data_IF_290581386500
#
_entry.id   IF_290581386500
#
_cell.length_a   1.000
_cell.length_b   1.000
_cell.length_c   1.000
_cell.angle_alpha   90.00
_cell.angle_beta   90.00
_cell.angle_gamma   90.00
#
_symmetry.space_group_name_H-M   'P 1'
#
loop_
_entity.id
_entity.type
_entity.pdbx_description
1 polymer ?
#
# COMPACT_ATOMS: atom_id res chain seq x y z
N UNK A 1 9.55 10.03 -21.35
CA UNK A 1 8.60 10.10 -20.56
C UNK A 1 7.75 8.81 -20.85
N UNK A 2 6.98 7.87 -20.00
CA UNK A 2 6.06 7.19 -19.98
C UNK A 2 4.62 8.01 -20.49
N UNK A 3 4.13 7.20 -21.35
CA UNK A 3 3.12 8.30 -21.65
C UNK A 3 1.45 7.45 -21.11
N UNK A 4 1.81 7.78 -19.25
CA UNK A 4 0.75 6.79 -18.60
C UNK A 4 0.11 7.43 -18.29
N UNK A 5 -1.67 7.87 -18.74
CA UNK A 5 -2.36 8.99 -17.61
C UNK A 5 -3.11 7.93 -16.57
N UNK A 6 -2.29 8.79 -15.50
CA UNK A 6 -2.71 8.48 -14.03
C UNK A 6 -4.56 8.08 -13.64
N UNK A 7 -4.97 9.26 -14.49
CA UNK A 7 -6.68 9.26 -14.43
C UNK A 7 -7.14 8.08 -15.09
N UNK A 8 -6.52 7.39 -15.87
CA UNK A 8 -6.97 6.23 -16.59
C UNK A 8 -6.49 5.00 -16.38
N UNK A 9 -5.32 4.81 -15.67
CA UNK A 9 -4.43 3.41 -15.25
C UNK A 9 -5.04 2.94 -13.89
N UNK A 10 -5.53 2.64 -13.79
CA UNK A 10 -5.92 1.87 -12.33
C UNK A 10 -4.62 1.39 -11.51
N UNK A 11 -4.10 0.93 -12.75
CA UNK A 11 -2.66 -0.36 -11.37
C UNK A 11 -1.60 1.50 -11.61
N UNK A 12 -1.91 2.31 -12.44
CA UNK A 12 -1.35 3.30 -11.85
C UNK A 12 -0.84 3.60 -10.42
N UNK A 13 -2.38 3.76 -9.97
CA UNK A 13 -3.06 4.16 -8.61
C UNK A 13 -2.43 3.23 -7.17
N UNK A 14 -2.47 1.64 -7.68
CA UNK A 14 -2.21 0.85 -6.77
C UNK A 14 -0.46 0.92 -6.41
N UNK A 15 -0.07 0.67 -8.02
CA UNK A 15 1.51 1.22 -7.80
C UNK A 15 2.44 2.36 -7.00
N UNK A 16 1.36 3.17 -7.07
CA UNK A 16 2.11 4.45 -6.31
C UNK A 16 1.62 4.37 -4.49
N UNK A 17 0.52 3.86 -4.28
CA UNK A 17 -0.14 3.56 -3.16
C UNK A 17 1.30 2.70 -2.43
N UNK A 18 1.81 1.83 -3.65
CA UNK A 18 2.36 0.53 -3.18
C UNK A 18 3.86 0.98 -2.46
N UNK A 19 4.78 2.59 -3.97
CA UNK A 19 5.34 3.03 -3.23
C UNK A 19 5.56 3.29 -2.07
N UNK A 20 4.20 4.59 -2.01
CA UNK A 20 4.31 5.50 -0.41
C UNK A 20 4.47 4.59 0.85
N UNK A 21 3.53 3.17 0.48
CA UNK A 21 3.73 2.27 2.13
C UNK A 21 5.08 1.88 2.40
N UNK A 22 5.99 1.49 0.98
CA UNK A 22 7.69 1.46 1.41
C UNK A 22 8.21 2.45 1.86
N UNK A 23 8.06 3.74 1.48
CA UNK A 23 8.58 4.86 1.33
C UNK A 23 8.63 5.21 2.90
N UNK A 24 7.12 4.88 3.46
CA UNK A 24 6.58 4.99 4.92
C UNK A 24 7.35 3.50 5.81
N UNK A 25 8.38 3.27 5.39
CA UNK A 25 9.17 1.81 5.99
C UNK A 25 8.31 0.44 6.32
N UNK A 26 7.27 0.34 6.01
CA UNK A 26 6.35 -0.88 5.82
C UNK A 26 6.85 -1.71 4.61
N UNK A 27 6.89 -3.23 4.92
CA UNK A 27 7.10 -4.43 4.32
C UNK A 27 5.89 -5.14 3.67
N UNK A 28 5.61 -5.52 2.48
CA UNK A 28 4.64 -6.23 2.04
C UNK A 28 5.28 -7.90 2.68
N UNK A 29 4.19 -8.61 2.91
CA UNK A 29 4.38 -9.71 2.81
C UNK A 29 3.01 -10.96 2.58
N UNK A 30 3.27 -11.90 2.04
CA UNK A 30 2.47 -13.13 1.83
C UNK A 30 2.05 -13.55 3.28
N UNK A 31 0.20 -14.04 3.29
CA UNK A 31 -0.02 -14.69 4.70
C UNK A 31 0.15 -15.94 4.50
N UNK A 32 0.27 -16.77 3.10
CA UNK A 32 0.52 -17.93 2.86
C UNK A 32 -0.44 -19.27 2.96
N UNK A 33 -1.33 -18.63 3.45
CA UNK A 33 -2.86 -19.06 2.97
C UNK A 33 -3.24 -19.75 1.98
N UNK A 34 -3.34 -21.03 1.77
CA UNK A 34 -3.92 -21.41 0.44
C UNK A 34 -4.89 -20.76 -0.48
N UNK A 35 -5.09 -20.29 -0.65
CA UNK A 35 -6.49 -19.54 -0.92
C UNK A 35 -5.89 -18.07 -1.03
N UNK A 36 -5.14 -17.58 -0.73
CA UNK A 36 -4.15 -16.43 -1.15
C UNK A 36 -3.68 -16.08 -2.87
N UNK A 37 -4.35 -15.34 -3.49
CA UNK A 37 -4.16 -15.25 -4.92
C UNK A 37 -2.44 -14.23 -4.82
N UNK A 38 -2.08 -14.87 -5.74
CA UNK A 38 -0.50 -14.41 -6.36
C UNK A 38 -0.39 -13.15 -6.39
N UNK A 39 -1.54 -12.40 -6.55
CA UNK A 39 -0.81 -10.73 -6.43
C UNK A 39 -1.53 -9.65 -5.35
N UNK A 40 -1.87 -10.64 -4.11
CA UNK A 40 -2.78 -10.45 -2.88
C UNK A 40 -1.15 -10.59 -2.28
N UNK A 41 -0.90 -9.08 -1.15
CA UNK A 41 0.14 -9.31 -0.15
C UNK A 41 -0.47 -8.30 0.90
N UNK A 42 -0.37 -8.51 1.84
CA UNK A 42 -0.24 -8.01 3.63
C UNK A 42 0.83 -6.91 4.00
N UNK A 43 0.55 -5.70 4.81
CA UNK A 43 1.56 -5.12 4.87
C UNK A 43 1.80 -4.93 6.43
N UNK A 44 2.76 -5.51 6.44
CA UNK A 44 3.33 -5.99 8.25
C UNK A 44 3.42 -4.69 8.80
N UNK A 45 2.14 -4.81 10.09
CA UNK A 45 2.39 -3.43 11.23
C UNK A 45 3.51 -3.93 12.24
N UNK A 46 4.22 -4.81 12.34
CA UNK A 46 3.96 -5.94 13.75
C UNK A 46 3.85 -6.73 14.15
N UNK A 47 4.12 -6.99 15.36
CA UNK A 47 3.31 -8.16 16.25
C UNK A 47 2.38 -7.32 17.32
N UNK A 48 2.89 -6.01 17.76
CA UNK A 48 1.90 -5.48 17.94
C UNK A 48 1.77 -3.50 17.71
N UNK A 49 1.35 -3.03 16.92
CA UNK A 49 1.14 -2.32 16.41
C UNK A 49 0.72 -1.03 17.13
N UNK A 50 1.92 -0.06 17.17
CA UNK A 50 1.31 1.27 17.86
C UNK A 50 0.54 2.08 17.21
N UNK A 51 -0.71 3.05 17.94
CA UNK A 51 -1.64 3.73 17.25
C UNK A 51 -0.56 4.19 16.34
N UNK A 52 0.76 4.91 16.64
CA UNK A 52 1.50 5.81 15.85
C UNK A 52 1.59 5.11 14.32
N UNK A 53 2.23 3.98 14.63
CA UNK A 53 2.10 2.92 13.48
C UNK A 53 0.66 3.16 12.76
N UNK A 54 0.15 2.57 12.94
CA UNK A 54 -1.14 2.85 12.36
C UNK A 54 -1.71 4.35 11.51
N UNK A 55 -1.51 4.89 12.33
CA UNK A 55 -1.76 6.33 11.66
C UNK A 55 -1.11 6.69 10.83
N UNK A 56 0.72 6.01 10.62
CA UNK A 56 1.31 6.76 9.71
C UNK A 56 1.24 5.54 8.20
N UNK A 57 0.83 4.34 8.73
CA UNK A 57 0.21 3.48 7.49
C UNK A 57 -1.13 4.02 6.58
N UNK A 58 -2.17 4.41 7.79
CA UNK A 58 -3.12 5.41 6.94
C UNK A 58 -2.93 6.62 6.16
N UNK A 59 -2.02 7.35 6.81
CA UNK A 59 -1.54 8.63 6.09
C UNK A 59 -0.78 7.98 4.45
N UNK A 60 -0.52 6.81 4.72
CA UNK A 60 0.16 6.50 2.92
C UNK A 60 -1.10 6.34 1.91
N UNK A 61 -2.37 6.45 2.59
CA UNK A 61 -3.61 5.79 1.57
C UNK A 61 -4.19 6.57 1.63
N UNK A 62 -4.19 8.14 2.64
CA UNK A 62 -5.37 9.35 2.47
C UNK A 62 -4.96 10.30 1.92
N UNK A 63 -3.88 10.19 0.92
CA UNK A 63 -3.86 11.11 -0.02
C UNK A 63 -4.56 11.72 -1.06
N UNK A 64 -5.51 10.61 -1.50
CA UNK A 64 -6.58 10.46 -2.26
C UNK A 64 -7.97 10.97 -2.43
N UNK A 65 -8.28 11.09 -0.79
CA UNK A 65 -9.67 11.20 -0.32
C UNK A 65 -10.04 12.64 0.33
N UNK A 66 -9.20 13.39 0.56
CA UNK A 66 -8.60 15.01 0.31
C UNK A 66 -8.87 16.18 -0.74
N UNK A 67 -9.18 15.63 -2.41
CA UNK A 67 -9.27 16.32 -3.08
C UNK A 67 -10.88 15.92 -3.61
#
# INVERSE_FOLDING_TARGET
>A
MSNIDPAKNKKFYICTSAGKIMDAGFSFRKDGDDDERPEHYTVDLGEQPTLEVVERFLEAFDIERRR
#
